data_IF_413961656600
#
_entry.id   IF_413961656600
#
_cell.length_a   1.000
_cell.length_b   1.000
_cell.length_c   1.000
_cell.angle_alpha   90.00
_cell.angle_beta   90.00
_cell.angle_gamma   90.00
#
_symmetry.space_group_name_H-M   'P 1'
#
loop_
_entity.id
_entity.type
_entity.pdbx_description
1 polymer ?
#
# COMPACT_ATOMS: atom_id res chain seq x y z
N UNK A 1 -51.27 21.04 19.68
CA UNK A 1 -50.58 19.97 19.87
C UNK A 1 -50.05 19.55 18.63
N UNK A 2 -48.58 19.75 18.03
CA UNK A 2 -48.71 19.33 16.86
C UNK A 2 -47.00 18.47 17.13
N UNK A 3 -46.60 17.57 17.11
CA UNK A 3 -45.05 17.34 17.31
C UNK A 3 -44.94 17.33 15.55
N UNK A 4 -43.63 17.65 15.43
CA UNK A 4 -42.62 17.36 14.48
C UNK A 4 -41.42 16.52 14.81
N UNK A 5 -41.34 15.27 13.69
CA UNK A 5 -40.66 14.13 14.08
C UNK A 5 -39.03 14.37 13.91
N UNK A 6 -38.63 14.13 14.95
CA UNK A 6 -36.86 14.18 14.69
C UNK A 6 -36.32 13.23 13.49
N UNK A 7 -35.71 14.10 12.64
CA UNK A 7 -34.91 13.12 11.20
C UNK A 7 -33.76 12.30 11.83
N UNK A 8 -33.82 10.91 11.84
CA UNK A 8 -33.00 9.98 12.42
C UNK A 8 -31.85 10.53 11.37
N UNK A 9 -30.53 10.70 11.94
CA UNK A 9 -29.48 11.01 11.32
C UNK A 9 -29.12 9.23 10.92
N UNK A 10 -29.49 9.52 9.43
CA UNK A 10 -28.86 7.63 9.28
C UNK A 10 -27.41 7.99 9.19
N UNK A 11 -26.61 7.77 10.21
CA UNK A 11 -25.00 7.44 9.88
C UNK A 11 -24.48 6.32 9.04
N UNK A 12 -23.70 7.44 8.08
CA UNK A 12 -23.07 6.15 6.79
C UNK A 12 -22.72 4.90 7.56
N UNK A 13 -23.14 3.98 6.64
CA UNK A 13 -22.37 2.76 7.28
C UNK A 13 -20.92 2.84 6.94
N UNK A 14 -20.25 2.43 8.35
CA UNK A 14 -18.49 2.08 7.95
C UNK A 14 -18.47 1.63 6.99
N UNK A 15 -17.10 2.21 6.11
CA UNK A 15 -16.94 1.53 4.72
C UNK A 15 -16.05 0.74 5.03
N UNK A 16 -16.90 -0.47 5.40
CA UNK A 16 -15.99 -1.86 5.81
C UNK A 16 -15.85 -2.71 4.04
N UNK A 17 -14.99 -3.22 3.36
CA UNK A 17 -14.93 -3.81 2.21
C UNK A 17 -16.36 -5.05 2.60
N UNK A 18 -15.83 -5.81 1.32
CA UNK A 18 -17.24 -6.79 1.46
C UNK A 18 -15.94 -8.54 1.92
N UNK A 19 -16.15 -9.33 3.10
CA UNK A 19 -14.81 -9.97 3.05
C UNK A 19 -14.69 -11.00 1.20
N UNK A 20 -15.36 -11.17 0.51
CA UNK A 20 -15.42 -11.37 -0.44
C UNK A 20 -15.43 -10.27 -1.55
N UNK A 21 -14.76 -9.91 -2.33
CA UNK A 21 -14.82 -8.87 -3.85
C UNK A 21 -15.47 -9.29 -4.51
N UNK A 22 -16.71 -8.33 -5.23
CA UNK A 22 -17.76 -8.86 -5.92
C UNK A 22 -17.16 -9.03 -7.59
N UNK A 23 -15.77 -7.96 -7.79
CA UNK A 23 -14.74 -7.48 -8.40
C UNK A 23 -13.78 -8.88 -8.64
N UNK A 24 -12.85 -8.78 -9.17
CA UNK A 24 -11.04 -9.51 -9.35
C UNK A 24 -10.86 -9.21 -8.05
N UNK A 25 -9.77 -10.07 -7.42
CA UNK A 25 -8.76 -10.10 -6.39
C UNK A 25 -7.75 -10.85 -7.06
N UNK A 26 -6.74 -10.45 -6.44
CA UNK A 26 -5.48 -11.31 -6.71
C UNK A 26 -4.76 -11.67 -5.86
N UNK A 27 -4.08 -12.69 -6.17
CA UNK A 27 -3.73 -13.55 -4.55
C UNK A 27 -2.38 -13.03 -4.23
N UNK A 28 -2.03 -12.25 -3.43
CA UNK A 28 -0.75 -11.93 -3.02
C UNK A 28 -0.19 -12.20 -1.61
N UNK A 29 0.87 -12.79 -1.90
CA UNK A 29 2.22 -12.97 -0.81
C UNK A 29 2.77 -11.55 -0.49
N UNK A 30 3.96 -11.98 0.74
CA UNK A 30 3.88 -11.06 1.25
C UNK A 30 5.10 -11.02 2.04
N UNK A 31 6.39 -10.64 2.36
CA UNK A 31 7.04 -10.65 3.16
C UNK A 31 7.32 -9.50 4.30
N UNK A 32 7.67 -9.60 5.66
CA UNK A 32 7.59 -8.45 6.70
C UNK A 32 8.95 -7.44 6.12
N UNK A 33 8.39 -6.26 6.23
CA UNK A 33 9.53 -4.92 5.80
C UNK A 33 11.01 -4.90 6.05
N UNK A 34 11.55 -5.21 5.56
CA UNK A 34 12.99 -5.52 5.73
C UNK A 34 13.92 -4.24 5.55
N UNK A 35 15.34 -3.97 6.05
CA UNK A 35 16.04 -2.98 5.59
C UNK A 35 17.19 -3.37 4.80
N UNK A 36 17.96 -2.71 3.96
CA UNK A 36 18.93 -2.50 2.98
C UNK A 36 19.68 -1.83 2.87
N UNK A 37 21.06 -1.39 3.45
CA UNK A 37 22.13 -0.33 3.56
C UNK A 37 22.62 -0.70 2.11
N UNK A 38 22.51 0.41 1.43
CA UNK A 38 23.08 0.73 -0.12
C UNK A 38 23.99 1.70 -0.15
N UNK A 39 25.30 2.12 -0.85
CA UNK A 39 26.06 3.18 -0.97
C UNK A 39 25.67 3.32 -2.79
N UNK A 40 25.24 4.54 -2.95
CA UNK A 40 24.59 4.81 -4.23
C UNK A 40 25.75 5.30 -5.12
N UNK A 41 25.85 5.27 -6.14
CA UNK A 41 26.85 5.52 -7.28
C UNK A 41 27.42 7.33 -7.06
N UNK A 42 28.38 7.62 -6.55
CA UNK A 42 29.01 9.24 -6.23
C UNK A 42 28.65 9.50 -5.33
N UNK A 43 28.62 8.45 -4.29
CA UNK A 43 28.30 8.90 -2.43
C UNK A 43 29.34 7.67 -2.17
N UNK A 44 29.90 8.25 -1.17
CA UNK A 44 30.81 7.72 0.08
C UNK A 44 29.99 6.89 1.58
N UNK A 45 28.70 7.33 1.48
CA UNK A 45 28.21 7.05 2.60
C UNK A 45 26.87 6.10 2.30
N UNK A 46 26.68 5.16 3.22
CA UNK A 46 25.37 4.13 2.58
C UNK A 46 24.45 4.80 3.07
N UNK A 47 23.35 4.48 2.73
CA UNK A 47 21.89 5.00 3.02
C UNK A 47 21.14 3.51 3.16
N UNK A 48 19.97 3.87 4.27
CA UNK A 48 19.24 2.63 4.58
C UNK A 48 18.12 3.10 4.13
N UNK A 49 17.21 2.04 3.54
CA UNK A 49 16.40 2.07 2.94
C UNK A 49 15.31 0.59 3.34
N UNK A 50 14.02 0.95 3.69
CA UNK A 50 13.02 -0.31 3.54
C UNK A 50 12.73 -0.17 2.46
N UNK A 51 12.00 -2.35 2.64
CA UNK A 51 11.49 -2.55 1.50
C UNK A 51 10.21 -3.61 1.86
N UNK A 52 9.68 -3.72 1.28
CA UNK A 52 8.56 -4.60 1.67
C UNK A 52 8.03 -5.46 -0.15
N UNK A 53 8.55 -7.00 0.26
CA UNK A 53 8.69 -7.97 -1.13
C UNK A 53 7.21 -8.29 -0.85
N UNK A 54 6.79 -8.44 -2.27
CA UNK A 54 5.63 -8.87 -2.39
C UNK A 54 5.65 -9.70 -3.69
N UNK A 55 4.88 -10.81 -4.15
CA UNK A 55 4.17 -11.51 -5.27
C UNK A 55 3.10 -11.33 -5.25
N UNK A 56 2.73 -11.27 -6.61
CA UNK A 56 0.84 -11.15 -7.16
C UNK A 56 0.76 -12.48 -8.41
N UNK A 57 -0.12 -12.96 -7.57
CA UNK A 57 -0.50 -14.26 -8.50
C UNK A 57 -2.31 -13.82 -9.03
N UNK A 58 -2.62 -13.70 -10.54
CA UNK A 58 -3.60 -13.65 -11.26
C UNK A 58 -4.52 -15.15 -11.39
N UNK A 59 -5.19 -15.44 -10.43
CA UNK A 59 -6.13 -16.75 -10.88
C UNK A 59 -7.97 -16.43 -11.11
N UNK A 60 -8.03 -14.67 -11.52
CA UNK A 60 -9.09 -14.63 -11.62
C UNK A 60 -9.90 -14.91 -13.36
N UNK A 61 -9.37 -15.77 -13.49
CA UNK A 61 -9.85 -15.95 -14.89
C UNK A 61 -10.24 -15.27 -16.14
N UNK A 62 -9.26 -14.22 -16.10
CA UNK A 62 -8.89 -13.26 -16.89
C UNK A 62 -7.72 -12.46 -16.95
N UNK A 63 -6.96 -12.32 -17.94
CA UNK A 63 -6.34 -11.13 -17.90
C UNK A 63 -6.82 -9.77 -17.22
N UNK A 64 -5.67 -9.34 -16.10
CA UNK A 64 -5.99 -7.56 -15.30
C UNK A 64 -5.15 -6.55 -15.91
N UNK A 65 -5.57 -5.63 -16.09
CA UNK A 65 -4.47 -4.18 -15.95
C UNK A 65 -4.20 -4.09 -14.51
N UNK A 66 -2.65 -4.30 -14.50
CA UNK A 66 -1.95 -4.40 -13.09
C UNK A 66 -1.46 -3.10 -13.03
N UNK A 67 -1.63 -2.08 -11.87
CA UNK A 67 -0.76 -0.56 -11.46
C UNK A 67 -0.66 -0.79 -10.00
N UNK A 68 -0.21 -1.49 -9.56
CA UNK A 68 0.19 -1.06 -8.09
C UNK A 68 0.27 -0.12 -7.68
N UNK A 69 -0.33 0.43 -6.28
CA UNK A 69 0.57 1.61 -5.42
C UNK A 69 0.84 1.27 -3.67
N UNK A 70 1.56 1.24 -3.37
CA UNK A 70 2.40 0.79 -2.21
C UNK A 70 3.00 2.15 -1.27
N UNK A 71 2.26 2.61 0.01
CA UNK A 71 2.36 3.85 0.47
C UNK A 71 2.84 3.00 2.47
N UNK A 72 3.33 4.12 2.62
CA UNK A 72 3.79 3.86 3.86
C UNK A 72 3.42 4.84 4.63
N UNK A 73 2.53 4.69 5.74
CA UNK A 73 1.74 5.92 6.48
C UNK A 73 2.26 5.34 8.59
N UNK A 74 3.20 6.34 9.12
CA UNK A 74 3.72 6.86 10.23
C UNK A 74 2.59 7.10 10.97
N UNK A 75 2.77 6.65 12.70
CA UNK A 75 1.94 7.23 13.71
C UNK A 75 1.99 8.38 13.63
N UNK A 76 3.04 9.27 13.47
CA UNK A 76 3.76 10.61 13.10
C UNK A 76 2.95 11.36 11.96
N UNK A 77 1.51 10.68 11.55
CA UNK A 77 1.11 11.14 10.35
C UNK A 77 2.13 11.35 8.75
N UNK A 78 3.38 11.06 8.83
CA UNK A 78 3.78 10.93 7.73
C UNK A 78 3.70 10.08 6.35
N UNK A 79 3.73 10.15 5.44
CA UNK A 79 3.37 9.40 4.44
C UNK A 79 3.88 9.39 2.91
N UNK A 80 4.45 7.84 3.03
CA UNK A 80 6.26 8.30 2.10
C UNK A 80 5.48 7.14 0.80
N UNK A 81 5.63 7.33 -0.24
CA UNK A 81 5.00 6.61 -1.52
C UNK A 81 6.01 5.88 -1.92
N UNK A 82 5.91 4.30 -2.15
CA UNK A 82 6.99 3.34 -2.61
C UNK A 82 7.32 3.65 -3.94
N UNK A 83 8.58 4.09 -3.74
CA UNK A 83 9.55 3.54 -5.29
C UNK A 83 9.65 5.50 -5.58
N UNK A 84 9.13 6.04 -4.85
CA UNK A 84 9.37 7.78 -4.97
C UNK A 84 11.01 8.70 -4.83
N UNK A 85 11.55 8.87 -5.66
CA UNK A 85 12.54 9.40 -5.42
C UNK A 85 14.15 7.63 -5.46
N UNK A 86 13.72 6.57 -5.42
CA UNK A 86 14.32 5.50 -5.28
C UNK A 86 15.06 5.60 -6.45
N UNK A 87 16.74 5.36 -6.10
CA UNK A 87 17.79 5.06 -7.19
C UNK A 87 17.45 3.02 -7.33
N UNK A 88 18.00 2.92 -8.91
CA UNK A 88 17.76 1.82 -9.36
C UNK A 88 18.66 0.57 -8.74
N UNK A 89 20.06 1.48 -8.36
CA UNK A 89 20.62 0.17 -7.90
C UNK A 89 20.39 -0.21 -6.17
N UNK A 90 19.39 0.35 -5.61
CA UNK A 90 18.74 -0.04 -4.32
C UNK A 90 17.81 -1.09 -5.13
N UNK A 91 17.20 -1.27 -6.15
CA UNK A 91 16.24 -2.52 -6.77
C UNK A 91 17.62 -3.26 -6.90
N UNK A 92 18.88 -3.24 -7.65
CA UNK A 92 19.42 -4.25 -7.78
C UNK A 92 20.44 -4.89 -6.65
N UNK A 93 20.19 -4.59 -5.43
CA UNK A 93 20.85 -4.88 -4.66
C UNK A 93 19.96 -5.79 -3.86
N UNK A 94 18.29 -5.37 -3.90
CA UNK A 94 17.45 -6.16 -3.15
C UNK A 94 17.23 -7.36 -4.07
N UNK A 95 17.16 -7.12 -5.45
CA UNK A 95 17.27 -8.90 -6.35
C UNK A 95 18.37 -9.43 -6.02
N UNK A 96 19.59 -8.68 -6.01
CA UNK A 96 20.95 -9.61 -5.65
C UNK A 96 20.82 -10.73 -4.05
N UNK A 97 19.94 -10.21 -3.50
CA UNK A 97 19.64 -9.94 -2.28
C UNK A 97 18.85 -11.52 -1.96
N UNK A 98 18.24 -11.73 -2.71
CA UNK A 98 16.98 -12.09 -2.75
C UNK A 98 16.75 -13.04 -3.93
N UNK A 99 18.12 -13.49 -4.98
CA UNK A 99 18.17 -14.20 -6.03
C UNK A 99 17.89 -15.66 -6.00
N UNK A 100 18.42 -16.33 -4.78
CA UNK A 100 18.11 -17.94 -4.84
C UNK A 100 16.67 -17.88 -4.53
N UNK A 101 15.92 -17.15 -3.73
CA UNK A 101 14.38 -17.01 -3.45
C UNK A 101 13.57 -16.77 -4.32
N UNK A 102 13.84 -15.77 -5.64
CA UNK A 102 13.10 -15.13 -6.20
C UNK A 102 14.39 -14.73 -7.62
N UNK A 103 14.67 -15.72 -8.17
CA UNK A 103 15.10 -15.38 -9.53
C UNK A 103 15.15 -14.83 -10.43
N UNK A 104 13.12 -14.46 -10.39
CA UNK A 104 12.91 -13.46 -11.27
C UNK A 104 12.00 -12.38 -10.69
N UNK A 105 13.01 -11.42 -10.34
CA UNK A 105 12.59 -10.19 -9.53
C UNK A 105 12.45 -8.89 -10.29
N UNK A 106 11.07 -8.34 -10.64
CA UNK A 106 10.60 -7.33 -11.40
C UNK A 106 10.82 -6.11 -10.87
N UNK A 107 11.71 -5.21 -11.81
CA UNK A 107 11.53 -3.68 -10.95
C UNK A 107 10.17 -2.97 -11.42
N UNK A 108 9.80 -1.83 -10.16
CA UNK A 108 8.60 -1.38 -10.67
C UNK A 108 7.93 -1.16 -11.83
N UNK A 109 8.88 -0.64 -13.00
CA UNK A 109 8.44 -0.44 -14.33
C UNK A 109 7.88 -1.33 -15.48
N UNK A 110 8.61 -3.00 -14.46
CA UNK A 110 8.48 -4.03 -14.94
C UNK A 110 7.47 -4.86 -14.41
N UNK A 111 6.66 -4.04 -13.68
CA UNK A 111 5.98 -5.14 -12.76
C UNK A 111 4.53 -4.58 -13.08
N UNK A 112 4.25 -3.43 -14.00
CA UNK A 112 2.75 -2.92 -14.32
C UNK A 112 2.89 -3.23 -15.59
N UNK A 113 1.54 -2.88 -15.84
CA UNK A 113 0.83 -3.36 -16.95
C UNK A 113 -0.51 -4.53 -17.31
N UNK A 114 -0.34 -5.46 -18.34
CA UNK A 114 -1.47 -6.75 -18.11
C UNK A 114 -0.46 -7.70 -17.57
N UNK A 115 -1.20 -8.47 -16.70
CA UNK A 115 -0.83 -9.42 -15.48
C UNK A 115 -1.90 -10.84 -16.09
N UNK A 116 -0.81 -11.59 -16.77
CA UNK A 116 -1.33 -12.67 -17.40
C UNK A 116 -1.98 -13.20 -16.21
N UNK A 117 -3.29 -14.97 -16.56
CA UNK A 117 -3.56 -15.67 -15.10
C UNK A 117 -2.49 -16.65 -15.23
N UNK A 118 -2.42 -17.77 -14.27
CA UNK A 118 -1.93 -18.27 -13.66
C UNK A 118 -0.06 -18.39 -12.85
N UNK A 119 -0.21 -19.35 -12.37
CA UNK A 119 1.33 -19.02 -11.36
C UNK A 119 2.43 -18.58 -12.08
N UNK A 120 2.51 -19.28 -13.36
CA UNK A 120 3.96 -18.83 -14.15
C UNK A 120 4.12 -17.78 -14.74
N UNK A 121 2.96 -17.06 -14.19
CA UNK A 121 2.83 -15.57 -14.83
C UNK A 121 3.10 -14.48 -13.62
N UNK A 122 2.96 -15.13 -12.38
CA UNK A 122 3.10 -14.12 -10.81
C UNK A 122 3.83 -13.42 -11.39
N UNK A 123 3.75 -11.83 -10.32
CA UNK A 123 4.90 -11.23 -10.64
C UNK A 123 5.68 -10.64 -8.95
N UNK A 124 7.19 -10.92 -8.46
CA UNK A 124 7.52 -11.19 -7.61
C UNK A 124 8.45 -9.25 -7.40
N UNK A 125 7.90 -8.38 -6.81
CA UNK A 125 8.79 -7.09 -7.01
C UNK A 125 8.70 -6.87 -5.43
N UNK A 126 9.71 -5.47 -5.24
CA UNK A 126 9.68 -4.74 -3.30
C UNK A 126 8.88 -3.42 -4.22
N UNK A 127 7.94 -2.98 -3.01
CA UNK A 127 7.89 -1.60 -2.62
C UNK A 127 8.95 -0.81 -1.62
N UNK A 128 9.71 -0.15 -2.63
CA UNK A 128 10.87 0.66 -1.49
C UNK A 128 10.88 1.81 -1.14
N UNK A 129 11.17 2.21 0.38
CA UNK A 129 11.02 3.63 0.76
C UNK A 129 12.11 4.42 1.35
N UNK A 130 12.44 5.21 1.19
CA UNK A 130 13.81 6.04 2.00
C UNK A 130 13.12 5.47 3.57
N UNK A 131 14.38 5.87 4.50
CA UNK A 131 13.89 5.74 5.99
C UNK A 131 13.26 6.77 6.39
N UNK A 132 12.38 6.25 7.09
CA UNK A 132 11.00 7.09 7.70
C UNK A 132 11.39 7.93 8.92
N UNK A 133 10.40 8.57 9.58
CA UNK A 133 10.74 9.00 10.86
C UNK A 133 10.79 8.01 11.81
N UNK A 134 11.91 8.52 12.88
CA UNK A 134 12.75 7.78 13.51
C UNK A 134 12.06 7.93 15.05
N UNK A 135 11.24 8.79 14.94
CA UNK A 135 10.11 9.04 15.86
C UNK A 135 8.98 7.48 15.76
N UNK A 136 8.57 7.10 14.92
CA UNK A 136 7.62 6.53 14.78
C UNK A 136 7.74 4.92 15.30
N UNK A 137 6.85 4.66 15.88
CA UNK A 137 6.36 3.10 16.56
C UNK A 137 5.51 2.47 16.29
N UNK A 138 4.88 3.11 14.85
CA UNK A 138 3.62 2.13 13.99
C UNK A 138 3.77 2.93 13.35
N UNK A 139 3.52 1.86 12.05
CA UNK A 139 3.43 1.98 10.59
C UNK A 139 2.62 0.95 9.80
N UNK A 140 2.12 1.67 9.05
CA UNK A 140 0.70 0.79 8.47
C UNK A 140 1.31 0.82 6.61
N UNK A 141 1.08 -0.23 6.14
CA UNK A 141 1.72 -0.48 4.94
C UNK A 141 0.00 -0.29 4.00
N UNK A 142 0.03 0.55 2.97
CA UNK A 142 -1.42 0.49 2.36
C UNK A 142 -0.86 0.18 0.96
N UNK A 143 -1.27 -1.28 0.44
CA UNK A 143 -0.93 -1.56 -0.96
C UNK A 143 -2.66 -1.53 -1.96
N UNK A 144 -2.35 -0.86 -2.49
CA UNK A 144 -3.61 -0.58 -3.70
C UNK A 144 -3.68 -1.29 -5.04
N UNK A 145 -4.44 -1.25 -5.79
CA UNK A 145 -4.14 -2.13 -7.34
C UNK A 145 -4.09 -3.87 -7.01
N UNK A 146 -4.51 -4.49 -6.19
CA UNK A 146 -4.64 -5.20 -5.68
C UNK A 146 -6.19 -6.58 -5.71
N UNK A 147 -6.81 -5.38 -5.85
CA UNK A 147 -7.99 -5.60 -6.23
C UNK A 147 -9.30 -4.49 -6.97
N UNK A 148 -9.67 -5.19 -7.83
CA UNK A 148 -10.84 -4.33 -8.39
C UNK A 148 -11.62 -3.31 -7.73
N UNK A 149 -12.32 -3.68 -6.67
CA UNK A 149 -13.28 -3.31 -5.71
C UNK A 149 -13.63 -2.14 -5.79
N UNK A 150 -14.20 -1.35 -5.68
CA UNK A 150 -14.38 0.41 -5.89
C UNK A 150 -15.83 0.55 -4.46
N UNK A 151 -15.67 1.22 -4.13
CA UNK A 151 -17.45 1.99 -3.20
C UNK A 151 -17.08 3.46 -3.89
N UNK A 152 -18.29 4.07 -4.34
CA UNK A 152 -18.69 5.02 -4.31
C UNK A 152 -18.85 5.86 -3.03
N UNK A 153 -18.36 6.79 -2.31
CA UNK A 153 -19.20 7.30 -1.01
C UNK A 153 -19.80 8.74 -1.48
N UNK A 154 -21.11 9.26 -0.93
CA UNK A 154 -21.29 10.35 -0.83
C UNK A 154 -20.34 11.42 -0.11
N UNK A 155 -19.96 12.37 -0.75
CA UNK A 155 -19.21 13.39 -0.20
C UNK A 155 -20.07 13.81 1.25
N UNK A 156 -19.73 14.26 2.83
CA UNK A 156 -20.75 14.83 3.18
C UNK A 156 -20.31 16.48 3.29
N UNK A 157 -19.52 16.72 2.67
CA UNK A 157 -19.08 18.45 3.04
C UNK A 157 -18.88 18.82 1.37
N UNK A 158 -19.97 18.42 0.45
CA UNK A 158 -20.32 18.27 -0.71
C UNK A 158 -21.45 19.82 -0.69
N UNK A 159 -21.21 20.97 -1.33
CA UNK A 159 -21.24 22.13 -1.18
C UNK A 159 -22.02 22.60 -2.99
N UNK A 160 -23.73 22.08 -3.24
CA UNK A 160 -24.54 21.99 -4.31
C UNK A 160 -24.27 23.57 -5.07
N UNK A 161 -24.07 24.54 -4.00
CA UNK A 161 -24.04 26.07 -4.37
C UNK A 161 -22.86 26.37 -5.35
N UNK A 162 -21.80 25.75 -4.89
CA UNK A 162 -20.48 26.03 -5.47
C UNK A 162 -20.00 24.89 -6.71
N UNK A 163 -19.23 25.35 -7.60
CA UNK A 163 -18.92 24.41 -8.85
C UNK A 163 -18.34 22.64 -8.09
N UNK A 164 -18.83 21.99 -8.81
CA UNK A 164 -17.88 20.66 -8.80
C UNK A 164 -16.65 20.85 -8.98
N UNK A 165 -15.37 20.64 -8.04
CA UNK A 165 -14.39 20.10 -8.30
C UNK A 165 -13.42 19.28 -7.45
N UNK A 166 -12.31 19.52 -7.73
CA UNK A 166 -11.10 18.45 -6.96
C UNK A 166 -11.71 19.02 -5.54
N UNK A 167 -11.68 20.51 -4.59
CA UNK A 167 -11.94 20.58 -3.87
C UNK A 167 -13.37 20.73 -3.38
N UNK A 168 -14.39 20.30 -4.28
CA UNK A 168 -15.62 20.22 -3.71
C UNK A 168 -16.31 18.76 -4.78
N UNK A 169 -15.60 17.92 -4.40
CA UNK A 169 -16.38 16.47 -5.26
C UNK A 169 -17.53 16.30 -5.05
N UNK A 170 -18.26 16.14 -5.83
CA UNK A 170 -19.51 15.41 -5.13
C UNK A 170 -19.84 14.15 -4.31
N UNK A 171 -18.70 12.90 -4.91
CA UNK A 171 -18.56 11.82 -4.32
C UNK A 171 -17.32 11.77 -4.23
N UNK A 172 -16.17 11.33 -3.13
CA UNK A 172 -15.08 10.01 -3.44
C UNK A 172 -15.06 8.40 -3.96
N UNK A 173 -14.45 7.92 -4.49
CA UNK A 173 -13.77 6.73 -5.21
C UNK A 173 -13.07 6.05 -4.37
N UNK A 174 -13.56 5.27 -3.27
CA UNK A 174 -12.70 3.93 -2.36
C UNK A 174 -12.20 2.92 -2.62
N UNK A 175 -11.06 2.91 -3.35
CA UNK A 175 -11.03 1.72 -3.58
C UNK A 175 -9.96 0.31 -1.96
N UNK A 176 -10.52 -0.58 -2.57
CA UNK A 176 -10.21 -1.51 -2.10
C UNK A 176 -8.87 -1.82 -1.73
N UNK A 177 -8.29 -1.23 -0.62
CA UNK A 177 -6.53 -1.55 -0.36
C UNK A 177 -6.35 -2.73 1.12
N UNK A 178 -5.07 -2.99 0.67
CA UNK A 178 -4.33 -3.82 2.11
C UNK A 178 -3.76 -3.11 2.79
N UNK A 179 -4.19 -3.81 3.91
CA UNK A 179 -3.32 -1.83 5.19
C UNK A 179 -2.64 -3.68 5.82
N UNK A 180 -1.82 -3.63 5.78
CA UNK A 180 -0.77 -4.20 6.92
C UNK A 180 -0.36 -3.59 7.70
N UNK A 181 -0.52 -3.54 9.70
CA UNK A 181 0.10 -2.41 10.35
C UNK A 181 1.13 -3.44 11.17
N UNK A 182 2.29 -2.93 11.51
CA UNK A 182 3.45 -2.76 11.99
C UNK A 182 4.03 -1.73 13.36
N UNK A 183 4.41 -2.68 14.44
CA UNK A 183 4.71 -2.08 15.15
C UNK A 183 5.86 -2.17 15.30
N UNK A 184 7.04 -1.25 15.18
CA UNK A 184 8.45 -1.22 15.17
C UNK A 184 8.97 -1.19 16.51
N UNK A 185 9.32 -1.82 17.70
CA UNK A 185 9.88 -1.98 18.59
C UNK A 185 11.37 -1.12 19.15
N UNK A 186 11.18 -1.11 19.96
CA UNK A 186 12.82 -0.41 20.59
C UNK A 186 12.78 1.51 20.44
N UNK A 187 13.62 2.12 21.37
CA UNK A 187 13.76 3.34 21.46
C UNK A 187 14.53 3.80 20.09
N UNK A 188 14.37 5.11 20.60
CA UNK A 188 15.71 5.82 18.77
C UNK A 188 17.03 5.14 18.84
N UNK A 189 17.60 4.66 19.83
CA UNK A 189 19.23 4.05 19.62
C UNK A 189 18.90 2.67 19.05
N UNK A 190 18.23 1.41 19.72
CA UNK A 190 17.73 0.70 19.62
C UNK A 190 16.99 0.33 18.16
N UNK A 191 16.14 1.10 17.22
CA UNK A 191 15.71 1.34 15.87
C UNK A 191 16.57 1.10 14.72
N UNK A 192 17.45 1.21 14.99
CA UNK A 192 18.34 1.31 13.87
C UNK A 192 18.39 -0.29 13.44
N UNK A 193 18.13 -1.09 14.79
CA UNK A 193 18.58 -2.46 14.57
C UNK A 193 17.20 -3.64 14.71
N UNK A 194 15.86 -2.70 15.06
CA UNK A 194 14.61 -3.01 15.70
C UNK A 194 13.84 -4.19 14.38
N UNK A 195 13.07 -5.00 14.34
CA UNK A 195 12.61 -5.58 12.97
C UNK A 195 11.27 -5.12 13.07
N UNK A 196 10.39 -4.98 12.34
CA UNK A 196 8.94 -5.07 12.63
C UNK A 196 8.14 -5.73 12.90
N UNK A 197 7.51 -5.90 14.06
CA UNK A 197 6.46 -6.85 14.30
C UNK A 197 4.65 -6.83 13.65
N UNK A 198 4.13 -7.57 12.59
CA UNK A 198 2.88 -7.38 12.00
C UNK A 198 1.93 -7.07 13.15
N UNK A 199 1.44 -6.85 13.29
CA UNK A 199 0.35 -6.56 13.81
C UNK A 199 -1.31 -6.94 13.65
N UNK A 200 -1.53 -6.34 12.18
CA UNK A 200 -2.73 -6.75 11.64
C UNK A 200 -2.56 -6.64 9.96
N UNK A 201 -2.95 -7.51 9.95
CA UNK A 201 -3.40 -7.83 8.38
C UNK A 201 -5.06 -7.75 7.89
N UNK A 202 -5.36 -6.35 6.97
CA UNK A 202 -6.74 -6.66 6.64
C UNK A 202 -7.06 -6.01 5.23
N UNK A 203 -8.19 -6.07 4.54
CA UNK A 203 -8.68 -4.67 3.37
C UNK A 203 -9.20 -4.21 3.71
N UNK A 204 -9.17 -3.01 3.39
CA UNK A 204 -9.74 -1.51 4.28
C UNK A 204 -10.43 -0.63 2.64
N UNK A 205 -11.42 0.07 2.76
CA UNK A 205 -11.44 1.28 2.12
C UNK A 205 -10.79 2.34 1.31
N UNK A 206 -9.96 2.80 0.76
CA UNK A 206 -9.06 4.00 0.85
C UNK A 206 -9.26 4.27 -0.37
#
# INVERSE_FOLDING_TARGET
>A
MTAAAAGVEERSPTATPAPVSSKWQLDVAFHDPQRISVTLPGESTPRTYWYFLYRVTNNTGKDIPFFPSVALVTDSLKSVVAGDGIHPAVYDAIARRHEKEYPFFFTPAKVTGILLQGESNSRTTAAVFEDFDPAANEFVIYASGFSGELKRVTNPAFAPDKPESDDNPPYFLLRRTLAVTYRLPGDEQTRPHATPVRLKREWVMR
#
